data_IF_331325759677
#
_entry.id   IF_331325759677
#
_cell.length_a   1.000
_cell.length_b   1.000
_cell.length_c   1.000
_cell.angle_alpha   90.00
_cell.angle_beta   90.00
_cell.angle_gamma   90.00
#
_symmetry.space_group_name_H-M   'P 1'
#
loop_
_entity.id
_entity.type
_entity.pdbx_description
1 polymer ?
#
# COMPACT_ATOMS: atom_id res chain seq x y z
N UNK A 1 -7.67 -9.09 3.84
CA UNK A 1 -8.07 -7.60 3.63
C UNK A 1 -7.66 -7.66 2.10
N UNK A 2 -8.62 -6.46 1.78
CA UNK A 2 -8.04 -5.82 0.10
C UNK A 2 -7.72 -4.48 0.54
N UNK A 3 -6.62 -4.25 -0.28
CA UNK A 3 -6.51 -2.39 0.04
C UNK A 3 -6.28 -2.51 -1.53
N UNK A 4 -6.32 -0.79 -1.89
CA UNK A 4 -6.03 -0.77 -3.46
C UNK A 4 -4.35 -0.15 -3.96
N UNK A 5 -3.83 0.06 -2.61
CA UNK A 5 -2.57 0.09 -2.96
C UNK A 5 -1.72 -0.74 -1.82
N UNK A 6 -0.43 -1.00 -1.91
CA UNK A 6 0.68 -1.04 -0.91
C UNK A 6 0.50 -1.11 0.54
N UNK A 7 0.41 -1.25 1.35
CA UNK A 7 0.16 -0.75 2.82
C UNK A 7 1.37 -0.68 3.45
N UNK A 8 1.54 0.90 3.81
CA UNK A 8 2.69 1.56 4.79
C UNK A 8 2.44 0.74 6.18
N UNK A 9 3.66 1.19 6.48
CA UNK A 9 3.90 0.44 8.13
C UNK A 9 2.58 0.13 9.07
N UNK A 10 2.01 1.44 9.32
CA UNK A 10 1.03 1.40 10.38
C UNK A 10 0.21 0.52 9.52
N UNK A 11 -0.16 -0.10 8.68
CA UNK A 11 -1.30 -0.70 7.99
C UNK A 11 -0.92 -1.93 8.10
N UNK A 12 0.28 -2.02 7.66
CA UNK A 12 0.78 -3.41 7.57
C UNK A 12 1.12 -3.76 9.44
N UNK A 13 1.16 -3.38 10.07
CA UNK A 13 1.46 -3.70 11.57
C UNK A 13 0.14 -3.95 12.22
N UNK A 14 -0.90 -2.90 11.55
CA UNK A 14 -2.08 -3.53 11.66
C UNK A 14 -2.78 -5.23 11.60
N UNK A 15 -2.61 -5.33 10.09
CA UNK A 15 -2.81 -6.90 9.69
C UNK A 15 -1.76 -8.05 10.07
N UNK A 16 -0.65 -7.37 11.15
CA UNK A 16 0.41 -8.88 11.50
C UNK A 16 -0.85 -8.27 12.93
N UNK A 17 -1.00 -7.65 13.75
CA UNK A 17 -1.73 -7.34 15.24
C UNK A 17 -2.77 -8.19 14.92
N UNK A 18 -3.75 -8.18 13.72
CA UNK A 18 -5.41 -8.75 14.14
C UNK A 18 -5.07 -10.15 13.23
N UNK A 19 -3.66 -10.20 12.88
CA UNK A 19 -3.34 -11.90 12.40
C UNK A 19 -4.35 -12.39 11.48
N UNK A 20 -4.83 -11.20 10.25
CA UNK A 20 -4.87 -11.07 9.16
C UNK A 20 -4.28 -12.19 7.76
N UNK A 21 -5.03 -13.45 7.51
CA UNK A 21 -4.31 -14.34 6.87
C UNK A 21 -3.82 -14.13 5.29
N UNK A 22 -4.95 -13.18 5.12
CA UNK A 22 -4.08 -12.69 3.69
C UNK A 22 -4.51 -11.55 3.19
N UNK A 23 -3.75 -10.99 2.33
CA UNK A 23 -3.48 -9.11 2.48
C UNK A 23 -3.31 -9.21 0.64
N UNK A 24 -4.61 -8.77 -0.34
CA UNK A 24 -4.67 -8.86 -1.65
C UNK A 24 -4.50 -7.24 -1.69
N UNK A 25 -3.52 -7.17 -2.58
CA UNK A 25 -3.10 -5.66 -2.99
C UNK A 25 -3.13 -5.05 -4.67
N UNK A 26 -3.99 -4.33 -5.14
CA UNK A 26 -4.49 -3.63 -6.07
C UNK A 26 -3.33 -3.37 -7.16
N UNK A 27 -2.44 -2.82 -6.76
CA UNK A 27 -1.02 -1.77 -6.97
C UNK A 27 0.09 -1.96 -6.34
N UNK A 28 1.32 -1.72 -6.49
CA UNK A 28 2.10 -1.73 -5.68
C UNK A 28 3.35 -1.11 -6.31
N UNK A 29 3.27 -0.54 -8.01
CA UNK A 29 4.27 0.20 -8.80
C UNK A 29 4.27 2.16 -7.89
N UNK A 30 3.20 2.28 -7.42
CA UNK A 30 3.40 3.73 -7.24
C UNK A 30 3.91 3.76 -5.69
N UNK A 31 3.60 3.29 -5.48
CA UNK A 31 4.13 2.84 -3.64
C UNK A 31 4.20 1.41 -3.07
N UNK A 32 5.39 1.23 -2.80
CA UNK A 32 5.57 -0.10 -1.40
C UNK A 32 5.72 0.16 -0.18
N UNK A 33 5.11 -0.50 0.48
CA UNK A 33 5.38 -0.46 1.98
C UNK A 33 5.84 -1.84 2.36
N UNK A 34 5.23 -2.66 3.68
CA UNK A 34 5.28 -3.36 4.19
C UNK A 34 5.70 -5.00 3.77
N UNK A 35 5.31 -4.90 2.66
CA UNK A 35 4.86 -5.88 1.73
C UNK A 35 5.57 -7.29 2.05
N UNK A 36 6.62 -7.23 2.24
CA UNK A 36 8.13 -8.05 2.65
C UNK A 36 7.81 -8.34 4.09
N UNK A 37 7.39 -7.31 4.73
CA UNK A 37 7.52 -7.92 6.44
C UNK A 37 6.13 -8.85 6.35
N UNK A 38 4.72 -8.56 5.81
CA UNK A 38 3.52 -9.28 5.77
C UNK A 38 4.11 -10.68 5.70
N UNK A 39 4.87 -11.25 4.56
CA UNK A 39 5.37 -12.23 4.15
C UNK A 39 6.49 -13.17 5.33
N UNK A 40 7.01 -12.23 5.53
CA UNK A 40 8.05 -12.90 6.90
C UNK A 40 7.44 -13.22 8.01
N UNK A 41 6.40 -12.89 8.42
CA UNK A 41 5.17 -13.17 9.50
C UNK A 41 4.36 -14.02 8.96
N UNK A 42 4.51 -14.70 7.51
CA UNK A 42 3.89 -15.93 7.64
C UNK A 42 2.15 -15.30 7.07
N UNK A 43 2.30 -14.04 6.86
CA UNK A 43 0.65 -13.56 6.12
C UNK A 43 1.55 -13.63 4.31
N UNK A 44 0.01 -14.15 3.81
CA UNK A 44 -0.02 -14.39 2.33
C UNK A 44 -0.56 -12.71 1.65
N UNK A 45 0.46 -12.77 0.91
CA UNK A 45 0.19 -11.35 -0.08
C UNK A 45 0.19 -11.84 -1.69
N UNK A 46 -0.41 -11.09 -2.31
CA UNK A 46 -1.13 -11.20 -3.34
C UNK A 46 -1.18 -9.56 -4.19
N UNK A 47 -0.64 -9.56 -5.14
CA UNK A 47 -0.54 -8.13 -5.56
C UNK A 47 -1.06 -8.41 -7.32
N UNK A 48 -2.42 -7.37 -7.58
CA UNK A 48 -3.16 -7.92 -8.44
C UNK A 48 -2.71 -7.80 -9.94
N UNK A 49 -1.74 -6.43 -9.94
CA UNK A 49 -1.24 -5.17 -10.78
C UNK A 49 -2.61 -4.41 -11.73
N UNK A 50 -3.29 -4.24 -10.65
CA UNK A 50 -4.39 -3.47 -11.23
C UNK A 50 -4.30 -1.99 -11.76
N UNK A 51 -4.57 -2.25 -13.38
CA UNK A 51 -4.74 -0.94 -13.85
C UNK A 51 -5.19 0.44 -13.40
N UNK A 52 -6.91 0.21 -12.93
CA UNK A 52 -7.28 1.02 -12.57
C UNK A 52 -6.63 1.57 -11.21
N UNK A 53 -6.64 1.09 -10.16
CA UNK A 53 -6.12 1.12 -9.36
C UNK A 53 -4.61 2.18 -9.11
N UNK A 54 -3.95 1.22 -10.18
CA UNK A 54 -2.37 2.45 -10.36
C UNK A 54 -2.73 3.39 -11.12
N UNK A 55 -3.53 3.89 -12.22
CA UNK A 55 -3.65 4.98 -13.08
C UNK A 55 -4.21 5.96 -11.46
N UNK A 56 -5.73 5.84 -11.12
CA UNK A 56 -6.36 6.62 -9.80
C UNK A 56 -5.20 7.07 -8.96
N UNK A 57 -3.86 5.97 -8.66
CA UNK A 57 -3.15 6.76 -7.83
C UNK A 57 -2.02 7.68 -8.51
N UNK A 58 -1.65 7.05 -9.85
CA UNK A 58 -1.14 8.23 -10.61
C UNK A 58 -1.78 9.95 -10.97
N UNK A 59 -2.72 9.48 -10.96
CA UNK A 59 -3.34 11.06 -11.28
C UNK A 59 -3.76 11.96 -10.11
N UNK A 60 -3.59 10.80 -8.57
CA UNK A 60 -4.10 11.66 -8.10
C UNK A 60 -3.00 12.15 -7.23
N UNK A 61 -1.88 11.52 -7.17
CA UNK A 61 0.04 12.16 -6.86
C UNK A 61 0.14 13.24 -7.87
N UNK A 62 -0.40 13.37 -8.75
CA UNK A 62 0.52 14.05 -10.06
C UNK A 62 -0.86 15.68 -9.73
N UNK A 63 -1.97 15.31 -9.34
CA UNK A 63 -2.48 16.65 -9.32
C UNK A 63 -2.31 17.17 -7.86
N UNK A 64 -1.90 16.56 -6.61
CA UNK A 64 -1.81 16.95 -5.11
C UNK A 64 -0.94 15.94 -4.67
N UNK A 65 0.36 16.52 -5.07
CA UNK A 65 1.43 15.88 -4.39
C UNK A 65 1.83 16.48 -3.11
N UNK A 66 1.51 17.17 -2.85
CA UNK A 66 1.90 17.85 -1.47
C UNK A 66 0.63 17.16 0.02
N UNK A 67 -0.22 16.94 -0.49
CA UNK A 67 -1.83 15.69 0.03
C UNK A 67 -0.89 14.31 0.17
N UNK A 68 -0.80 13.44 -1.10
CA UNK A 68 0.16 12.57 -0.93
C UNK A 68 1.18 12.50 0.24
N UNK A 69 2.32 13.44 -0.30
CA UNK A 69 3.75 13.33 0.66
C UNK A 69 2.87 13.74 2.38
N UNK A 70 2.36 14.80 2.67
CA UNK A 70 1.90 14.30 3.77
C UNK A 70 1.13 13.19 4.41
N UNK A 71 0.27 12.35 3.39
CA UNK A 71 -0.10 10.70 3.84
C UNK A 71 0.86 10.13 4.54
N UNK A 72 2.11 10.01 3.77
CA UNK A 72 2.98 9.03 3.81
C UNK A 72 4.08 9.60 4.82
N UNK A 73 3.78 10.74 5.23
CA UNK A 73 4.42 11.17 6.31
C UNK A 73 6.30 11.76 5.75
N UNK A 74 6.16 12.18 4.49
CA UNK A 74 7.19 12.69 4.03
C UNK A 74 7.52 14.32 3.81
N UNK A 75 8.11 15.00 3.73
CA UNK A 75 8.60 16.78 3.96
C UNK A 75 8.88 16.75 1.89
N UNK A 76 7.79 17.79 1.72
CA UNK A 76 7.20 18.18 0.11
C UNK A 76 8.80 18.00 -1.10
N UNK A 77 8.50 17.16 -1.75
CA UNK A 77 10.24 17.23 -2.24
C UNK A 77 9.77 18.45 -3.63
#
# INVERSE_FOLDING_TARGET
>A
MYTTLSPCDMCTGACVMYKVKRVVIGENKTFVGGEKYLQERGIEVVVLDNKDCHDLMQKFIREKPDDWYEDIGEEDK
#
